data_IF_104427717292
#
_entry.id   IF_104427717292
#
_cell.length_a   1.000
_cell.length_b   1.000
_cell.length_c   1.000
_cell.angle_alpha   90.00
_cell.angle_beta   90.00
_cell.angle_gamma   90.00
#
_symmetry.space_group_name_H-M   'P 1'
#
loop_
_entity.id
_entity.type
_entity.pdbx_description
1 polymer ?
#
# COMPACT_ATOMS: atom_id res chain seq x y z
N UNK A 1 -16.81 12.87 -1.80
CA UNK A 1 -15.58 13.47 -2.44
C UNK A 1 -14.67 11.69 -2.51
N UNK A 2 -14.31 12.07 -3.60
CA UNK A 2 -13.68 10.64 -3.77
C UNK A 2 -12.25 10.36 -3.14
N UNK A 3 -11.72 11.28 -3.49
CA UNK A 3 -9.90 11.65 -2.37
C UNK A 3 -10.36 11.75 -1.67
N UNK A 4 -10.23 11.14 -0.21
CA UNK A 4 -10.24 11.48 1.10
C UNK A 4 -8.88 10.74 1.82
N UNK A 5 -8.96 11.69 2.80
CA UNK A 5 -7.70 10.88 3.78
C UNK A 5 -7.58 9.42 4.43
N UNK A 6 -6.67 8.72 4.16
CA UNK A 6 -6.65 7.19 4.92
C UNK A 6 -6.96 6.80 6.02
N UNK A 7 -6.24 7.39 7.39
CA UNK A 7 -7.13 7.04 8.52
C UNK A 7 -8.47 7.06 8.27
N UNK A 8 -9.57 7.82 7.96
CA UNK A 8 -10.95 7.57 8.49
C UNK A 8 -11.00 5.93 7.54
N UNK A 9 -10.46 5.67 6.49
CA UNK A 9 -10.92 4.08 5.85
C UNK A 9 -10.60 3.14 6.85
N UNK A 10 -9.15 3.43 7.39
CA UNK A 10 -8.55 2.22 8.51
C UNK A 10 -9.58 2.37 9.21
N UNK A 11 -9.56 3.23 10.08
CA UNK A 11 -10.52 3.57 11.27
C UNK A 11 -12.15 2.46 11.00
N UNK A 12 -12.60 2.71 9.72
CA UNK A 12 -13.74 1.80 9.19
C UNK A 12 -13.66 0.53 8.87
N UNK A 13 -12.27 0.19 8.37
CA UNK A 13 -12.01 -1.14 7.98
C UNK A 13 -11.60 -2.17 9.62
N UNK A 14 -10.98 -1.39 10.42
CA UNK A 14 -10.85 -1.79 11.77
C UNK A 14 -12.26 -2.14 13.00
N UNK A 15 -13.16 -1.53 12.28
CA UNK A 15 -14.76 -1.76 12.89
C UNK A 15 -15.28 -3.10 12.28
N UNK A 16 -15.40 -2.59 11.10
CA UNK A 16 -15.77 -4.23 10.23
C UNK A 16 -15.27 -5.36 10.25
N UNK A 17 -14.07 -5.21 10.97
CA UNK A 17 -12.51 -6.15 10.66
C UNK A 17 -12.74 -6.87 9.21
N UNK A 18 -11.99 -5.47 8.22
CA UNK A 18 -12.11 -5.96 6.95
C UNK A 18 -10.15 -4.94 6.63
N UNK A 19 -10.13 -5.33 5.78
CA UNK A 19 -8.62 -4.43 5.50
C UNK A 19 -9.10 -3.66 4.36
N UNK A 20 -8.14 -2.70 3.68
CA UNK A 20 -8.18 -1.33 2.94
C UNK A 20 -7.21 -1.91 2.23
N UNK A 21 -7.07 -2.39 1.03
CA UNK A 21 -6.18 -2.77 -0.05
C UNK A 21 -5.50 -1.33 -0.72
N UNK A 22 -4.05 -1.29 -0.16
CA UNK A 22 -2.85 -0.28 -0.93
C UNK A 22 -2.30 -0.83 -1.81
N UNK A 23 -2.31 -0.59 -3.01
CA UNK A 23 -1.78 -0.92 -4.24
C UNK A 23 -1.03 -0.29 -4.83
N UNK A 24 0.52 -0.71 -5.10
CA UNK A 24 1.38 0.12 -6.03
C UNK A 24 1.22 0.41 -7.11
N UNK A 25 1.31 1.63 -7.37
CA UNK A 25 1.23 1.63 -9.33
C UNK A 25 2.72 2.43 -9.51
N UNK A 26 3.17 2.43 -10.62
CA UNK A 26 4.72 3.12 -11.31
C UNK A 26 4.40 3.74 -12.53
N UNK A 27 2.74 3.60 -13.52
CA UNK A 27 2.61 4.50 -14.47
C UNK A 27 1.63 4.63 -14.52
N UNK A 28 0.45 5.31 -15.71
CA UNK A 28 -0.94 5.64 -16.09
C UNK A 28 -1.85 4.42 -15.92
N UNK A 29 -1.19 2.82 -16.87
CA UNK A 29 -1.85 2.12 -16.37
C UNK A 29 -2.33 1.50 -15.29
N UNK A 30 -1.20 1.12 -14.58
CA UNK A 30 -1.00 0.65 -12.66
C UNK A 30 -2.64 1.75 -12.68
N UNK A 31 -2.22 3.05 -12.21
CA UNK A 31 -3.47 3.76 -11.72
C UNK A 31 -5.19 3.50 -12.68
N UNK A 32 -4.83 3.27 -14.02
CA UNK A 32 -6.39 2.91 -14.58
C UNK A 32 -6.84 1.34 -13.88
N UNK A 33 -6.14 0.41 -14.12
CA UNK A 33 -6.23 -0.69 -13.50
C UNK A 33 -6.94 -0.86 -12.03
N UNK A 34 -6.19 -0.10 -11.04
CA UNK A 34 -6.72 -0.03 -9.55
C UNK A 34 -7.93 0.80 -9.28
N UNK A 35 -7.93 1.71 -10.54
CA UNK A 35 -8.88 2.36 -10.05
C UNK A 35 -10.31 1.43 -10.48
N UNK A 36 -10.22 1.26 -12.23
CA UNK A 36 -11.08 -0.09 -12.72
C UNK A 36 -11.57 -0.61 -11.42
N UNK A 37 -10.82 -1.41 -11.13
CA UNK A 37 -11.08 -2.45 -10.30
C UNK A 37 -11.15 -1.87 -9.07
N UNK A 38 -11.24 -1.34 -8.33
CA UNK A 38 -12.19 -0.59 -6.79
C UNK A 38 -13.54 -0.29 -7.28
N UNK A 39 -13.75 0.56 -8.48
CA UNK A 39 -15.20 0.89 -9.24
C UNK A 39 -16.23 0.07 -9.26
N UNK A 40 -15.62 -1.44 -10.04
CA UNK A 40 -16.28 -2.24 -9.97
C UNK A 40 -16.86 -3.53 -9.09
N UNK A 41 -16.14 -3.17 -8.01
CA UNK A 41 -16.16 -3.63 -6.56
C UNK A 41 -16.93 -2.72 -5.80
N UNK A 42 -17.21 -1.60 -5.99
CA UNK A 42 -17.74 -0.71 -5.49
C UNK A 42 -17.13 -0.42 -4.10
N UNK A 43 -15.52 -0.54 -3.93
CA UNK A 43 -15.32 -0.64 -3.02
C UNK A 43 -13.96 0.38 -2.71
N UNK A 44 -13.72 1.20 -1.56
CA UNK A 44 -12.25 2.56 -1.12
C UNK A 44 -11.11 1.20 -1.66
N UNK A 45 -10.24 2.52 -1.84
CA UNK A 45 -8.87 1.53 -2.53
C UNK A 45 -7.72 2.75 -1.81
N UNK A 46 -6.51 2.07 -1.29
CA UNK A 46 -5.34 3.02 -1.41
C UNK A 46 -4.82 3.14 -2.62
N UNK A 47 -4.43 4.24 -3.14
CA UNK A 47 -3.15 3.92 -4.58
C UNK A 47 -1.52 4.99 -3.98
N UNK A 48 -1.10 3.86 -3.82
CA UNK A 48 0.46 3.97 -3.87
C UNK A 48 1.40 4.12 -4.46
N UNK A 49 2.39 5.05 -4.21
CA UNK A 49 3.92 5.21 -5.26
C UNK A 49 4.91 4.86 -3.65
N UNK A 50 6.04 4.23 -3.80
CA UNK A 50 7.08 4.29 -3.18
C UNK A 50 8.14 5.01 -3.61
N UNK A 51 9.00 5.58 -2.51
CA UNK A 51 10.23 7.01 -2.80
C UNK A 51 11.07 6.08 -3.75
N UNK A 52 11.75 5.25 -3.51
CA UNK A 52 12.52 4.30 -4.07
C UNK A 52 11.87 4.22 -5.98
N UNK A 53 10.81 4.65 -6.20
CA UNK A 53 10.28 4.10 -7.77
C UNK A 53 10.21 5.48 -8.04
N UNK A 54 10.26 6.65 -7.44
CA UNK A 54 10.54 7.91 -8.26
C UNK A 54 11.52 8.17 -9.36
N UNK A 55 12.51 7.93 -9.17
CA UNK A 55 13.97 7.70 -10.13
C UNK A 55 13.02 6.88 -11.09
N UNK A 56 12.31 6.54 -11.42
CA UNK A 56 11.30 6.12 -13.19
C UNK A 56 10.25 6.46 -13.21
N UNK A 57 9.59 6.67 -12.24
CA UNK A 57 7.85 6.95 -12.56
C UNK A 57 8.18 8.16 -11.41
N UNK A 58 8.85 9.69 -12.24
CA UNK A 58 8.71 10.81 -11.11
C UNK A 58 7.55 11.36 -10.38
N UNK A 59 7.83 11.78 -9.67
CA UNK A 59 6.45 12.50 -8.61
C UNK A 59 5.61 13.29 -9.04
N UNK A 60 6.35 13.98 -9.90
CA UNK A 60 5.68 15.29 -10.54
C UNK A 60 4.71 14.80 -11.80
N UNK A 61 5.01 13.55 -12.24
CA UNK A 61 3.83 13.14 -13.36
C UNK A 61 3.20 12.30 -12.53
N UNK A 62 3.76 11.64 -11.54
CA UNK A 62 2.86 10.48 -11.28
C UNK A 62 1.86 11.24 -9.99
N UNK A 63 2.42 11.89 -9.20
CA UNK A 63 1.23 12.98 -8.26
C UNK A 63 0.06 13.28 -8.64
N UNK A 64 0.29 14.49 -9.64
CA UNK A 64 -1.21 15.35 -10.74
C UNK A 64 -2.18 14.01 -11.06
N UNK A 65 -1.52 12.93 -11.67
CA UNK A 65 -2.40 11.96 -12.27
C UNK A 65 -2.86 11.19 -11.20
N UNK A 66 -2.01 10.93 -10.07
CA UNK A 66 -3.03 9.90 -8.58
C UNK A 66 -3.97 10.57 -8.41
N UNK A 67 -3.60 11.88 -7.75
CA UNK A 67 -4.77 12.55 -7.38
C UNK A 67 -5.94 13.08 -8.26
N UNK A 68 -6.01 13.35 -9.62
CA UNK A 68 -6.71 13.60 -10.15
C UNK A 68 -7.81 12.01 -10.40
N UNK A 69 -7.02 11.22 -10.69
CA UNK A 69 -7.38 9.73 -10.61
C UNK A 69 -8.71 9.49 -9.32
N UNK A 70 -7.87 9.75 -8.39
CA UNK A 70 -8.82 9.96 -6.91
C UNK A 70 -9.83 10.75 -6.75
N UNK A 71 -9.49 12.12 -7.64
CA UNK A 71 -11.02 12.74 -7.52
C UNK A 71 -12.17 12.69 -8.16
N UNK A 72 -11.40 11.82 -9.44
CA UNK A 72 -12.74 11.77 -10.10
C UNK A 72 -13.31 10.29 -10.25
N UNK A 73 -12.93 9.55 -9.48
CA UNK A 73 -13.19 8.15 -9.27
C UNK A 73 -14.60 8.06 -8.31
N UNK A 74 -15.44 7.07 -8.54
CA UNK A 74 -16.97 7.00 -8.57
C UNK A 74 -17.08 6.27 -6.56
N UNK A 75 -15.60 5.83 -6.18
CA UNK A 75 -15.32 5.49 -4.60
C UNK A 75 -14.22 6.46 -3.99
N UNK A 76 -14.55 5.93 -2.36
CA UNK A 76 -13.52 6.92 -1.98
C UNK A 76 -11.65 6.23 -1.96
N UNK A 77 -10.83 7.02 -2.21
CA UNK A 77 -9.45 6.70 -2.63
C UNK A 77 -8.64 7.59 -1.76
N UNK A 78 -7.74 6.76 -1.16
CA UNK A 78 -6.38 7.65 -0.44
C UNK A 78 -5.37 7.49 -1.18
N UNK A 79 -4.62 9.11 -1.30
CA UNK A 79 -3.44 8.53 -2.22
C UNK A 79 -2.49 8.97 -1.54
N UNK A 80 -1.63 7.65 -0.92
CA UNK A 80 -0.09 7.13 -0.41
C UNK A 80 1.37 7.53 -0.72
N UNK A 81 2.12 8.51 -0.03
CA UNK A 81 3.24 8.26 -0.32
C UNK A 81 4.11 7.18 0.48
N UNK A 82 4.07 5.80 -0.16
CA UNK A 82 4.66 4.47 0.39
C UNK A 82 6.37 4.53 0.57
N UNK A 83 6.99 3.93 1.43
CA UNK A 83 8.34 4.14 2.10
C UNK A 83 8.89 5.28 1.66
N UNK A 84 8.35 6.42 2.00
CA UNK A 84 9.16 7.85 1.89
C UNK A 84 10.78 7.53 2.91
N UNK A 85 11.34 7.75 2.29
CA UNK A 85 12.92 8.26 2.55
C UNK A 85 13.14 9.19 3.51
N UNK A 86 13.06 10.78 2.62
CA UNK A 86 13.35 11.76 3.17
C UNK A 86 12.24 12.66 3.47
N UNK A 87 12.28 13.45 4.03
CA UNK A 87 11.56 14.55 4.32
C UNK A 87 10.98 15.52 3.36
N UNK A 88 11.90 15.55 2.10
CA UNK A 88 11.85 16.36 1.39
C UNK A 88 10.66 15.96 0.29
N UNK A 89 10.51 14.98 -0.07
CA UNK A 89 9.49 13.44 -0.20
C UNK A 89 8.50 13.49 -0.48
N UNK A 90 8.49 13.35 1.39
CA UNK A 90 7.08 13.66 1.99
C UNK A 90 6.82 15.42 1.82
N UNK A 91 7.17 16.33 1.85
CA UNK A 91 7.03 17.66 1.56
C UNK A 91 6.70 17.88 0.18
N UNK A 92 7.09 17.34 -0.54
CA UNK A 92 6.45 17.38 -1.99
C UNK A 92 5.19 16.52 -2.29
N UNK A 93 4.88 15.35 -2.08
CA UNK A 93 3.83 14.96 -1.76
C UNK A 93 2.89 15.16 -1.30
N UNK A 94 2.83 16.08 -0.11
CA UNK A 94 1.78 16.34 0.52
C UNK A 94 1.48 18.17 -0.45
N UNK A 95 2.40 18.58 -0.38
CA UNK A 95 1.98 19.77 -1.80
C UNK A 95 1.38 19.16 -2.91
N UNK A 96 1.68 18.16 -3.34
CA UNK A 96 0.99 17.87 -4.74
C UNK A 96 -0.59 17.33 -4.23
N UNK A 97 -1.09 17.39 -3.02
CA UNK A 97 -2.42 16.51 -2.26
C UNK A 97 -2.58 15.33 -2.34
N UNK A 98 -1.37 14.35 -1.54
CA UNK A 98 -1.10 13.41 -1.25
C UNK A 98 -1.91 13.50 0.23
N UNK A 99 -2.96 12.39 0.45
CA UNK A 99 -3.86 12.33 1.52
C UNK A 99 -3.26 11.49 2.62
N UNK A 100 -1.90 10.80 2.44
CA UNK A 100 -1.70 10.12 3.23
C UNK A 100 -0.04 9.93 2.94
N UNK A 101 0.76 10.04 3.97
CA UNK A 101 2.48 9.65 4.15
C UNK A 101 3.08 8.85 4.70
N UNK A 102 4.02 8.20 4.57
CA UNK A 102 4.98 7.16 5.10
C UNK A 102 6.17 7.73 5.31
N UNK A 103 6.88 7.76 6.79
CA UNK A 103 8.21 7.52 6.52
C UNK A 103 8.50 6.40 7.26
N UNK A 104 9.60 5.82 6.40
CA UNK A 104 10.26 4.58 6.90
C UNK A 104 11.72 4.94 7.32
N UNK A 105 11.98 5.05 8.59
CA UNK A 105 13.12 4.86 9.32
C UNK A 105 13.05 3.70 10.32
N UNK A 106 12.96 2.65 9.73
CA UNK A 106 13.18 1.32 10.76
C UNK A 106 14.45 1.03 10.73
N UNK A 107 15.10 0.50 9.49
CA UNK A 107 16.43 0.70 9.79
C UNK A 107 17.52 1.22 11.09
N UNK A 108 16.65 2.40 11.67
CA UNK A 108 17.61 3.31 12.31
C UNK A 108 17.29 3.05 13.87
N UNK A 109 17.82 3.12 15.06
CA UNK A 109 17.61 3.04 16.14
C UNK A 109 16.29 3.35 16.73
N UNK A 110 16.06 2.64 17.66
CA UNK A 110 14.27 3.63 17.80
C UNK A 110 14.12 5.07 18.36
N UNK A 111 15.19 5.45 18.98
CA UNK A 111 15.33 7.25 19.31
C UNK A 111 15.14 7.84 17.77
N UNK A 112 16.17 7.67 16.97
CA UNK A 112 16.06 8.28 15.87
C UNK A 112 14.71 8.26 14.81
N UNK A 113 13.65 6.75 14.50
CA UNK A 113 13.11 6.67 14.17
C UNK A 113 11.97 7.28 15.04
N UNK A 114 11.68 7.36 16.27
CA UNK A 114 10.62 8.16 16.98
C UNK A 114 11.09 9.91 16.40
N UNK A 115 11.78 10.38 16.46
CA UNK A 115 12.48 11.73 16.91
C UNK A 115 11.98 12.15 15.27
N UNK A 116 12.65 10.90 14.05
CA UNK A 116 12.10 11.63 12.96
C UNK A 116 10.86 11.45 12.17
N UNK A 117 10.21 10.72 12.89
CA UNK A 117 8.34 10.25 12.48
C UNK A 117 7.71 11.20 13.60
N UNK A 118 8.02 11.78 14.48
CA UNK A 118 7.33 12.82 15.22
C UNK A 118 7.56 14.19 14.65
N UNK A 119 8.58 14.80 13.77
CA UNK A 119 8.80 15.79 13.22
C UNK A 119 7.87 15.34 11.73
N UNK A 120 7.57 14.33 10.90
CA UNK A 120 7.11 14.48 9.91
C UNK A 120 5.63 13.84 10.10
N UNK A 121 4.75 13.51 11.44
CA UNK A 121 3.81 14.06 12.18
C UNK A 121 3.47 15.65 12.22
N UNK A 122 4.00 16.14 12.72
CA UNK A 122 4.16 17.82 12.85
C UNK A 122 3.87 18.35 11.36
N UNK A 123 4.94 18.14 10.38
CA UNK A 123 4.70 18.33 9.13
C UNK A 123 3.32 18.26 8.34
N UNK A 124 2.85 17.30 8.43
CA UNK A 124 1.49 16.47 7.77
C UNK A 124 0.32 16.69 8.56
N UNK A 125 0.42 17.29 10.01
CA UNK A 125 -0.60 17.66 10.65
C UNK A 125 -1.22 18.94 9.57
N UNK A 126 -1.01 20.38 9.21
CA UNK A 126 -1.81 21.08 8.56
C UNK A 126 -2.32 21.03 7.54
N UNK A 127 -2.12 19.86 6.84
CA UNK A 127 -2.64 19.58 5.39
C UNK A 127 -3.83 18.35 5.79
N UNK A 128 -3.64 17.85 7.35
CA UNK A 128 -4.44 16.58 7.03
C UNK A 128 -4.42 15.29 7.12
N UNK A 129 -3.19 15.26 5.89
CA UNK A 129 -2.80 14.09 5.87
C UNK A 129 -2.45 13.09 6.79
N UNK A 130 -2.90 11.38 6.65
CA UNK A 130 -2.55 10.31 7.49
C UNK A 130 -0.88 10.41 7.68
N UNK A 131 -0.39 9.77 8.67
CA UNK A 131 0.97 9.49 8.47
C UNK A 131 0.86 7.88 9.22
N UNK A 132 2.03 6.87 7.97
CA UNK A 132 2.31 6.35 8.81
C UNK A 132 3.41 5.21 8.79
N UNK A 133 4.07 5.03 9.63
CA UNK A 133 5.81 4.44 10.40
C UNK A 133 5.44 3.38 10.39
N UNK A 134 7.19 2.54 9.84
CA UNK A 134 7.64 1.40 10.38
C UNK A 134 8.23 0.83 11.37
N UNK A 135 8.10 0.09 12.53
CA UNK A 135 8.40 -0.34 13.38
C UNK A 135 9.08 -2.03 12.90
N UNK A 136 10.38 -2.27 13.71
CA UNK A 136 10.98 -3.69 12.92
C UNK A 136 11.29 -3.58 11.99
N UNK A 137 11.40 -4.55 11.07
CA UNK A 137 11.80 -4.68 10.23
C UNK A 137 11.27 -6.20 9.04
N UNK A 138 10.73 -5.59 7.83
CA UNK A 138 10.53 -6.10 7.25
C UNK A 138 11.42 -6.50 6.25
N UNK A 139 11.23 -7.96 6.12
CA UNK A 139 12.47 -8.69 4.84
C UNK A 139 11.84 -8.40 3.82
N UNK A 140 12.98 -9.30 3.14
CA UNK A 140 13.42 -8.81 1.64
C UNK A 140 13.89 -7.27 0.74
N UNK A 141 13.44 -7.48 -0.26
CA UNK A 141 14.26 -6.02 -1.17
C UNK A 141 13.10 -5.65 -1.54
N UNK A 142 12.73 -4.45 -1.95
CA UNK A 142 12.18 -3.00 -2.31
C UNK A 142 12.86 -2.39 -2.86
N UNK A 143 12.96 -2.91 -4.51
CA UNK A 143 13.54 -2.84 -5.43
C UNK A 143 15.32 -2.77 -5.34
N UNK A 144 16.28 -2.17 -5.76
CA UNK A 144 17.54 -2.01 -5.52
C UNK A 144 18.36 -2.58 -4.36
N UNK A 145 17.71 -2.54 -3.44
CA UNK A 145 18.45 -2.30 -2.08
C UNK A 145 18.84 -3.76 -1.27
N UNK A 146 19.79 -3.85 -0.77
CA UNK A 146 20.37 -5.31 -0.29
C UNK A 146 19.05 -5.80 0.37
N UNK A 147 19.04 -7.32 0.54
CA UNK A 147 18.22 -8.10 0.92
C UNK A 147 18.01 -7.68 2.47
N UNK A 148 17.11 -7.54 3.32
CA UNK A 148 16.95 -7.58 5.05
C UNK A 148 16.12 -8.28 5.75
N UNK A 149 17.57 -8.71 6.79
CA UNK A 149 16.78 -9.83 7.03
C UNK A 149 15.65 -9.40 8.18
N UNK A 150 14.56 -10.31 8.52
CA UNK A 150 13.78 -9.94 9.17
C UNK A 150 13.87 -9.79 10.78
N UNK A 151 13.48 -8.39 11.18
CA UNK A 151 13.14 -8.58 12.74
C UNK A 151 11.24 -8.01 13.22
N UNK A 152 11.18 -9.02 13.81
CA UNK A 152 9.83 -8.63 14.12
C UNK A 152 9.68 -7.16 15.19
N UNK A 153 8.22 -6.87 15.12
CA UNK A 153 8.28 -5.81 15.76
C UNK A 153 7.73 -5.90 17.54
N UNK A 154 8.73 -5.35 18.40
CA UNK A 154 8.40 -5.66 19.49
C UNK A 154 7.18 -4.99 20.42
N UNK A 155 6.41 -5.52 20.91
CA UNK A 155 4.94 -4.79 21.25
C UNK A 155 5.12 -3.73 21.93
N UNK A 156 6.05 -3.61 23.03
CA UNK A 156 6.44 -2.66 24.31
C UNK A 156 6.99 -1.46 23.53
N UNK A 157 7.76 -1.69 22.38
CA UNK A 157 8.23 -0.94 21.41
C UNK A 157 6.84 -0.43 20.77
N UNK A 158 6.26 -1.01 20.54
CA UNK A 158 5.28 -0.81 19.29
C UNK A 158 4.09 0.66 20.04
N UNK A 159 3.91 -0.02 21.22
CA UNK A 159 3.27 1.45 21.82
C UNK A 159 3.62 2.18 22.58
N UNK A 160 5.08 1.91 22.78
CA UNK A 160 5.80 4.01 23.12
C UNK A 160 6.03 4.50 22.02
N UNK A 161 6.28 3.83 20.52
CA UNK A 161 6.58 4.63 19.16
C UNK A 161 5.27 5.35 18.78
N UNK A 162 4.09 4.62 19.06
CA UNK A 162 2.95 5.12 18.57
C UNK A 162 2.20 6.50 20.02
N UNK A 163 2.78 6.13 21.17
CA UNK A 163 2.46 7.20 22.27
C UNK A 163 4.14 8.86 21.83
N UNK A 164 5.10 8.17 21.36
CA UNK A 164 5.75 9.01 21.77
C UNK A 164 5.97 9.74 20.08
N UNK A 165 5.59 8.93 19.15
CA UNK A 165 5.48 9.70 17.73
C UNK A 165 4.25 10.44 17.04
N UNK A 166 2.71 10.18 17.71
CA UNK A 166 1.84 10.25 17.39
C UNK A 166 1.49 9.71 15.90
N UNK A 167 1.57 8.87 15.65
CA UNK A 167 1.43 8.48 14.22
C UNK A 167 0.05 8.08 14.01
N UNK A 168 -0.60 7.92 13.05
CA UNK A 168 -2.07 7.35 12.87
C UNK A 168 -2.12 6.68 12.21
N UNK A 169 -1.01 5.28 11.75
CA UNK A 169 -0.93 4.07 11.53
C UNK A 169 0.42 3.70 11.51
N UNK A 170 0.12 2.13 11.96
CA UNK A 170 1.55 1.26 12.31
C UNK A 170 1.86 0.18 11.35
N UNK A 171 3.00 0.35 10.29
CA UNK A 171 3.09 -0.69 10.16
C UNK A 171 4.43 -1.71 10.47
N UNK A 172 3.83 -2.90 10.97
CA UNK A 172 4.67 -4.06 11.68
C UNK A 172 5.14 -5.28 10.94
N UNK A 173 5.93 -5.49 11.24
CA UNK A 173 7.04 -6.95 11.04
C UNK A 173 6.18 -7.82 11.83
N UNK A 174 6.21 -8.81 11.64
CA UNK A 174 5.14 -9.78 11.89
C UNK A 174 6.11 -11.57 10.81
N UNK A 175 7.29 -11.25 10.68
CA UNK A 175 7.42 -12.22 9.28
C UNK A 175 7.29 -12.08 8.10
N UNK A 176 6.83 -10.90 7.95
CA UNK A 176 6.43 -10.65 6.54
C UNK A 176 7.52 -10.20 5.56
N UNK A 177 7.33 -10.14 4.30
CA UNK A 177 8.63 -9.83 3.29
C UNK A 177 8.10 -9.08 2.14
N UNK A 178 9.08 -8.07 1.36
CA UNK A 178 8.81 -7.65 0.37
C UNK A 178 9.39 -8.57 -0.86
N UNK A 179 8.38 -8.69 -1.61
CA UNK A 179 8.79 -9.03 -3.28
C UNK A 179 8.15 -10.61 -3.47
N UNK A 180 8.36 -11.86 -3.94
CA UNK A 180 8.15 -13.20 -4.00
C UNK A 180 8.71 -13.53 -3.03
N UNK A 181 7.99 -14.48 -2.16
CA UNK A 181 8.05 -15.43 -1.02
C UNK A 181 9.07 -17.01 -2.04
N UNK A 182 10.18 -16.63 -1.29
CA UNK A 182 10.88 -18.90 -1.85
C UNK A 182 10.33 -19.77 -1.26
N UNK A 183 10.01 -19.69 -0.17
CA UNK A 183 9.02 -20.67 1.07
C UNK A 183 7.90 -19.80 1.42
N UNK A 184 6.86 -20.35 1.88
CA UNK A 184 5.70 -20.20 2.52
C UNK A 184 6.30 -19.60 3.73
N UNK A 185 5.63 -18.37 3.85
CA UNK A 185 5.79 -17.08 4.89
C UNK A 185 5.52 -17.99 6.51
N UNK A 186 6.50 -17.24 7.40
CA UNK A 186 6.06 -17.86 8.74
C UNK A 186 5.43 -16.35 9.38
N UNK A 187 4.40 -16.47 9.33
CA UNK A 187 3.58 -14.79 9.96
C UNK A 187 4.26 -15.26 11.32
N UNK A 188 4.22 -14.16 12.11
CA UNK A 188 4.20 -14.61 13.82
C UNK A 188 2.70 -13.73 14.37
N UNK A 189 1.72 -14.92 14.13
CA UNK A 189 0.19 -14.17 14.74
C UNK A 189 0.47 -13.70 16.62
N UNK A 190 1.02 -14.19 16.72
CA UNK A 190 0.78 -14.61 18.08
C UNK A 190 1.88 -13.07 18.60
N UNK A 191 2.85 -12.33 17.58
CA UNK A 191 2.98 -10.95 18.07
C UNK A 191 2.34 -10.23 17.68
N UNK A 192 1.70 -10.39 16.36
CA UNK A 192 0.69 -9.49 16.00
C UNK A 192 -0.67 -9.43 16.89
N UNK A 193 -1.06 -10.55 17.70
CA UNK A 193 -2.13 -10.13 18.47
C UNK A 193 -1.63 -9.04 19.54
N UNK A 194 0.11 -9.50 20.67
CA UNK A 194 0.27 -8.67 21.58
C UNK A 194 0.44 -7.17 20.88
N UNK A 195 0.96 -6.79 19.41
CA UNK A 195 0.80 -5.75 18.73
C UNK A 195 -0.77 -5.03 19.28
N UNK A 196 -1.54 -5.92 18.59
CA UNK A 196 -3.10 -5.05 18.25
C UNK A 196 -3.42 -4.96 19.80
N UNK A 197 -3.16 -5.62 20.96
CA UNK A 197 -3.38 -5.43 22.25
C UNK A 197 -2.63 -4.09 22.85
N UNK A 198 -1.56 -3.69 22.36
CA UNK A 198 -0.84 -2.71 23.40
C UNK A 198 -0.96 -1.15 22.27
N UNK A 199 -1.64 -0.90 21.08
CA UNK A 199 -1.55 0.22 20.43
C UNK A 199 -2.95 -0.15 20.05
N UNK A 200 -3.16 1.28 20.04
CA UNK A 200 -4.66 2.42 19.37
C UNK A 200 -4.58 2.21 17.84
N UNK A 201 -3.71 2.13 17.02
CA UNK A 201 -3.67 2.54 15.24
C UNK A 201 -3.78 1.86 15.27
N UNK A 202 -4.40 1.91 13.61
CA UNK A 202 -4.48 0.57 12.63
C UNK A 202 -3.25 -0.16 12.35
N UNK A 203 -2.85 -1.09 12.47
CA UNK A 203 -1.87 -2.07 11.90
C UNK A 203 -2.13 -2.06 10.32
N UNK A 204 -0.81 -1.82 9.85
CA UNK A 204 -0.51 -1.96 8.37
C UNK A 204 0.28 -3.93 7.85
N UNK A 205 -0.12 -4.32 7.25
CA UNK A 205 0.76 -5.17 6.99
C UNK A 205 1.55 -4.92 5.26
N UNK A 206 2.72 -5.46 5.24
CA UNK A 206 3.15 -4.37 4.12
C UNK A 206 3.90 -6.40 3.80
N UNK A 207 4.18 -6.14 2.12
CA UNK A 207 4.65 -7.27 1.58
C UNK A 207 3.27 -8.33 0.82
N UNK A 208 2.21 -8.28 1.36
CA UNK A 208 1.13 -8.93 1.26
C UNK A 208 0.84 -9.38 0.22
N UNK A 209 1.18 -9.54 -1.12
CA UNK A 209 1.98 -10.03 -2.39
C UNK A 209 2.70 -11.77 -1.98
N UNK A 210 2.06 -12.76 -2.24
CA UNK A 210 2.22 -14.18 -1.98
C UNK A 210 1.93 -14.71 -0.90
N UNK A 211 1.57 -13.92 0.43
CA UNK A 211 1.12 -14.39 1.26
C UNK A 211 -0.04 -15.10 0.80
N UNK A 212 -0.47 -16.46 1.37
CA UNK A 212 -1.83 -17.26 1.54
C UNK A 212 -3.60 -16.29 1.90
N UNK A 213 -4.03 -16.91 1.26
CA UNK A 213 -5.46 -15.63 1.68
C UNK A 213 -5.82 -16.06 2.78
N UNK A 214 -5.79 -17.44 3.11
CA UNK A 214 -6.07 -17.51 4.77
C UNK A 214 -5.22 -17.13 5.95
N UNK A 215 -4.38 -16.96 5.32
CA UNK A 215 -3.25 -16.11 6.66
C UNK A 215 -3.49 -14.63 6.81
N UNK A 216 -3.92 -14.14 4.96
CA UNK A 216 -4.16 -12.43 4.87
C UNK A 216 -5.54 -12.13 5.98
N UNK A 217 -6.30 -13.31 5.49
CA UNK A 217 -7.57 -12.93 6.23
C UNK A 217 -7.84 -13.36 8.30
N UNK A 218 -6.59 -14.24 8.18
CA UNK A 218 -6.37 -14.65 9.99
C UNK A 218 -6.08 -13.20 10.09
N UNK A 219 -4.61 -12.28 9.50
CA UNK A 219 -4.02 -11.13 10.16
C UNK A 219 -4.80 -10.20 10.53
N UNK A 220 -6.06 -9.72 9.27
CA UNK A 220 -7.04 -8.89 9.11
C UNK A 220 -8.05 -9.06 10.51
N UNK A 221 -8.57 -10.11 10.80
CA UNK A 221 -9.58 -10.57 12.00
C UNK A 221 -8.83 -10.79 13.61
N UNK A 222 -7.17 -10.09 13.64
CA UNK A 222 -6.17 -9.70 14.45
C UNK A 222 -6.24 -8.63 14.33
N UNK A 223 -6.66 -7.84 13.35
CA UNK A 223 -6.86 -6.17 13.67
C UNK A 223 -5.84 -5.38 12.46
N UNK A 224 -5.70 -5.93 11.46
CA UNK A 224 -4.51 -5.89 10.44
C UNK A 224 -5.37 -5.06 9.28
N UNK A 225 -5.97 -3.37 9.27
CA UNK A 225 -6.63 -2.36 8.56
C UNK A 225 -6.02 -2.07 7.20
N UNK A 226 -5.15 -2.40 6.75
CA UNK A 226 -4.49 -2.15 5.68
C UNK A 226 -3.58 -2.97 4.86
N UNK A 227 -3.80 -3.35 3.72
CA UNK A 227 -2.44 -4.71 3.10
C UNK A 227 -2.06 -4.04 2.35
N UNK A 228 -0.70 -3.80 2.02
CA UNK A 228 0.39 -3.56 0.57
C UNK A 228 0.34 -4.93 -0.78
N UNK A 229 -0.51 -4.31 -1.47
CA UNK A 229 -0.04 -5.80 -2.79
C UNK A 229 0.66 -4.72 -3.83
N UNK A 230 1.81 -5.17 -4.23
CA UNK A 230 2.77 -4.83 -5.44
C UNK A 230 2.59 -6.02 -6.34
N UNK A 231 3.41 -6.98 -6.07
CA UNK A 231 4.26 -7.44 -6.84
C UNK A 231 3.28 -8.52 -7.74
N UNK A 232 2.61 -8.99 -7.00
CA UNK A 232 1.29 -9.85 -7.73
C UNK A 232 0.70 -9.48 -9.05
N UNK A 233 0.72 -7.72 -9.02
CA UNK A 233 -0.29 -6.81 -10.18
C UNK A 233 0.67 -7.07 -11.16
N UNK A 234 2.23 -6.51 -10.83
CA UNK A 234 3.59 -6.51 -11.38
C UNK A 234 3.55 -7.92 -12.39
N UNK A 235 3.07 -9.00 -11.72
CA UNK A 235 3.56 -10.31 -12.56
C UNK A 235 2.21 -10.64 -13.58
N UNK A 236 0.80 -10.05 -12.82
CA UNK A 236 -0.20 -10.44 -14.11
C UNK A 236 0.15 -9.23 -15.03
N UNK A 237 0.60 -8.28 -15.11
CA UNK A 237 0.51 -7.10 -15.83
C UNK A 237 1.76 -7.76 -17.36
N UNK A 238 2.83 -7.93 -16.66
CA UNK A 238 4.16 -8.60 -17.61
C UNK A 238 3.80 -10.08 -17.96
N UNK A 239 3.22 -10.34 -17.30
CA UNK A 239 2.64 -11.78 -18.33
C UNK A 239 1.60 -11.85 -19.19
N UNK A 240 0.59 -10.48 -19.15
CA UNK A 240 -0.30 -10.09 -19.96
C UNK A 240 0.68 -9.77 -21.21
N UNK A 241 1.53 -8.61 -21.27
CA UNK A 241 2.27 -7.99 -22.01
C UNK A 241 3.38 -9.19 -22.60
N UNK A 242 3.86 -10.03 -21.99
CA UNK A 242 4.58 -11.35 -22.74
C UNK A 242 3.64 -12.15 -23.57
N UNK A 243 2.25 -12.52 -23.26
CA UNK A 243 1.45 -13.30 -24.01
C UNK A 243 0.83 -12.63 -25.24
N UNK A 244 0.88 -11.03 -25.17
CA UNK A 244 0.81 -10.46 -26.45
C UNK A 244 1.98 -10.50 -27.40
N UNK A 245 2.91 -10.80 -27.14
CA UNK A 245 3.87 -10.93 -28.37
C UNK A 245 4.21 -12.56 -28.60
N UNK A 246 3.85 -13.38 -27.70
CA UNK A 246 4.12 -14.86 -28.28
C UNK A 246 2.67 -15.10 -28.73
N UNK A 247 1.74 -14.57 -29.02
CA UNK A 247 0.29 -14.73 -29.97
C UNK A 247 0.30 -13.68 -31.38
N UNK A 248 1.23 -13.04 -30.98
CA UNK A 248 1.76 -12.50 -32.51
C UNK A 248 0.25 -11.14 -33.17
N UNK A 249 0.35 -10.56 -31.86
CA UNK A 249 -0.67 -9.43 -31.97
C UNK A 249 -0.33 -8.06 -32.16
N UNK A 250 0.93 -8.07 -31.89
CA UNK A 250 2.49 -7.24 -32.37
C UNK A 250 2.36 -7.23 -33.79
N UNK A 251 1.96 -8.43 -34.53
CA UNK A 251 1.83 -8.49 -35.71
C UNK A 251 0.85 -8.23 -36.49
N UNK A 252 -0.51 -7.91 -35.56
CA UNK A 252 -1.40 -7.45 -36.55
C UNK A 252 -1.68 -5.68 -36.69
N UNK A 253 -2.55 -6.12 -37.76
CA UNK A 253 -2.87 -4.64 -37.94
C UNK A 253 -2.67 -3.89 -36.98
N UNK A 254 -2.51 -2.43 -37.10
CA UNK A 254 -2.06 -1.95 -35.64
C UNK A 254 -1.81 -2.47 -34.15
N UNK A 255 -1.24 -3.66 -34.35
CA UNK A 255 -0.37 -4.42 -32.92
C UNK A 255 0.55 -4.05 -32.41
N UNK A 256 0.94 -3.39 -33.04
CA UNK A 256 2.71 -2.13 -32.93
C UNK A 256 2.24 -1.19 -32.09
N UNK A 257 1.59 -0.67 -31.88
CA UNK A 257 0.88 0.75 -30.72
C UNK A 257 0.62 0.33 -29.23
N UNK A 258 1.84 0.85 -28.66
CA UNK A 258 1.93 0.57 -27.13
C UNK A 258 0.46 0.22 -26.35
N UNK A 259 -0.41 1.30 -26.57
CA UNK A 259 -2.18 1.12 -26.26
C UNK A 259 -2.12 0.19 -26.34
N UNK A 260 -2.14 -0.42 -27.05
CA UNK A 260 -2.75 -2.19 -26.95
C UNK A 260 -2.06 -3.14 -26.05
N UNK A 261 -0.88 -3.04 -26.03
CA UNK A 261 0.27 -3.87 -25.38
C UNK A 261 -0.36 -3.09 -24.03
N UNK A 262 -0.40 -2.40 -23.55
CA UNK A 262 -0.85 -1.71 -21.90
C UNK A 262 -2.12 -1.82 -21.86
N UNK A 263 -3.58 -1.60 -22.82
CA UNK A 263 -4.66 -2.55 -22.51
C UNK A 263 -4.55 -3.81 -22.04
N UNK A 264 -3.52 -4.94 -22.54
CA UNK A 264 -3.48 -5.88 -22.04
C UNK A 264 -3.06 -6.37 -20.80
N UNK A 265 -1.91 -5.47 -20.13
CA UNK A 265 -1.90 -5.40 -18.83
C UNK A 265 -2.29 -5.08 -18.00
N UNK A 266 -3.70 -3.66 -18.13
CA UNK A 266 -4.57 -3.42 -17.89
C UNK A 266 -5.66 -4.07 -17.10
N UNK A 267 -6.17 -4.87 -18.08
CA UNK A 267 -7.21 -5.81 -18.34
C UNK A 267 -6.55 -6.75 -17.37
N UNK A 268 -5.63 -7.61 -17.29
CA UNK A 268 -4.89 -8.51 -16.15
C UNK A 268 -4.73 -8.22 -15.39
N UNK A 269 -4.43 -7.17 -14.28
CA UNK A 269 -3.98 -6.44 -13.26
C UNK A 269 -5.34 -6.93 -12.42
N UNK A 270 -6.54 -6.30 -13.27
CA UNK A 270 -7.81 -6.15 -12.76
C UNK A 270 -8.38 -7.15 -11.84
N UNK A 271 -8.16 -8.74 -12.22
CA UNK A 271 -9.05 -9.69 -11.72
C UNK A 271 -7.84 -10.33 -10.19
N UNK A 272 -6.39 -9.68 -9.94
CA UNK A 272 -5.36 -9.80 -9.15
C UNK A 272 -5.75 -8.70 -7.85
N UNK A 273 -6.56 -7.98 -8.63
CA UNK A 273 -6.94 -6.69 -7.85
C UNK A 273 -8.18 -7.03 -7.06
N UNK A 274 -9.09 -7.40 -7.96
CA UNK A 274 -10.62 -7.74 -7.13
C UNK A 274 -10.78 -8.85 -5.99
N UNK A 275 -9.46 -9.99 -6.56
CA UNK A 275 -9.41 -11.11 -5.60
C UNK A 275 -8.78 -10.60 -4.64
N UNK A 276 -8.24 -9.74 -4.19
CA UNK A 276 -7.29 -9.13 -2.71
C UNK A 276 -8.45 -8.56 -2.48
N UNK A 277 -9.13 -7.44 -2.99
CA UNK A 277 -10.63 -6.94 -2.30
C UNK A 277 -11.35 -7.54 -1.21
N UNK A 278 -11.61 -8.99 -2.28
CA UNK A 278 -12.28 -9.90 -1.89
C UNK A 278 -11.96 -10.58 -0.51
N UNK A 279 -10.69 -10.98 -0.63
CA UNK A 279 -10.05 -11.40 0.46
C UNK A 279 -10.21 -10.77 1.67
N UNK A 280 -9.87 -9.31 1.07
CA UNK A 280 -9.66 -8.19 2.24
C UNK A 280 -10.65 -7.94 3.21
N UNK A 281 -12.26 -8.87 3.03
CA UNK A 281 -13.50 -8.35 2.89
C UNK A 281 -14.31 -7.24 2.50
N UNK A 282 -14.00 -6.07 1.51
CA UNK A 282 -14.05 -5.22 0.99
C UNK A 282 -15.27 -5.08 0.24
N UNK A 283 -15.71 -5.99 -0.29
CA UNK A 283 -16.31 -6.28 -1.62
C UNK A 283 -17.66 -5.81 -1.28
N UNK A 284 -18.44 -4.97 -1.94
CA UNK A 284 -19.54 -4.38 -2.35
C UNK A 284 -20.13 -3.80 -0.47
N UNK A 285 -19.37 -3.40 0.02
CA UNK A 285 -19.83 -3.04 1.23
C UNK A 285 -19.94 -1.11 0.97
N UNK A 286 -20.85 -0.37 0.54
CA UNK A 286 -21.06 0.94 0.60
C UNK A 286 -20.17 1.26 2.32
N UNK A 287 -19.24 2.50 1.54
CA UNK A 287 -19.01 3.62 3.06
C UNK A 287 -19.86 3.77 3.72
N UNK A 288 -20.19 3.01 5.01
CA UNK A 288 -21.46 3.88 5.70
C UNK A 288 -22.61 4.64 5.56
N UNK A 289 -23.53 4.54 6.17
CA UNK A 289 -24.94 5.44 5.32
C UNK A 289 -24.34 6.98 5.93
N UNK A 290 -24.48 7.58 4.46
CA UNK A 290 -24.00 9.01 4.25
C UNK A 290 -25.01 10.09 4.62
#
# INVERSE_FOLDING_TARGET
>A
MSLTAMLPLLKEAEKQNIAVGAFSVGNMEMVMGAVKAAEEMNTPIILQIAEKRLKNSPLELMAPMMVSAAKNAKVDIAVHLDHGLTVDCIKAALSYGFTSVMLDCSLLPFEENVKKTHEVVALAYPSGATVEAELGVVGGNEGDTAEHKIKCTDPEAARLFETETGIDALAVAIGNAHGNYPVLPELRFDILDEINKATNVPLVLHGGSGIPNDMLKKAIAMGVAKININTENQIAAMAAMWRYFEEGKDRREKGHFVRNLARDGVEAMKPVLREKISVFGCAGRDGGDR
#
